data_IF_888754299711
#
_entry.id   IF_888754299711
#
_cell.length_a   1.000
_cell.length_b   1.000
_cell.length_c   1.000
_cell.angle_alpha   90.00
_cell.angle_beta   90.00
_cell.angle_gamma   90.00
#
_symmetry.space_group_name_H-M   'P 1'
#
loop_
_entity.id
_entity.type
_entity.pdbx_description
1 polymer ?
#
# COMPACT_ATOMS: atom_id res chain seq x y z
N UNK A 1 27.32 51.68 -17.61
CA UNK A 1 26.30 51.36 -16.97
C UNK A 1 25.55 50.60 -16.25
N UNK A 2 25.71 51.07 -14.95
CA UNK A 2 25.60 50.07 -13.72
C UNK A 2 24.09 49.59 -13.96
N UNK A 3 23.35 49.89 -14.28
CA UNK A 3 21.85 49.34 -14.53
C UNK A 3 22.37 48.27 -15.19
N UNK A 4 22.90 47.93 -16.41
CA UNK A 4 22.95 46.64 -17.02
C UNK A 4 23.71 45.49 -16.73
N UNK A 5 24.62 45.97 -15.90
CA UNK A 5 24.96 44.92 -14.75
C UNK A 5 24.30 44.71 -13.44
N UNK A 6 23.95 45.24 -12.85
CA UNK A 6 22.66 44.63 -11.67
C UNK A 6 21.53 43.98 -12.59
N UNK A 7 21.09 44.08 -13.80
CA UNK A 7 19.77 43.40 -14.32
C UNK A 7 20.88 42.15 -14.41
N UNK A 8 22.14 41.90 -15.11
CA UNK A 8 22.61 40.83 -15.95
C UNK A 8 23.04 39.95 -14.78
N UNK A 9 23.23 40.32 -13.29
CA UNK A 9 23.69 39.69 -12.09
C UNK A 9 22.26 39.21 -11.51
N UNK A 10 21.27 39.79 -11.42
CA UNK A 10 20.42 39.01 -11.03
C UNK A 10 19.28 38.03 -11.84
N UNK A 11 19.52 38.09 -13.25
CA UNK A 11 19.20 37.17 -14.12
C UNK A 11 19.75 35.67 -13.53
N UNK A 12 20.92 36.09 -13.50
CA UNK A 12 22.27 35.08 -12.97
C UNK A 12 21.94 34.02 -11.72
N UNK A 13 21.07 34.79 -10.96
CA UNK A 13 21.02 34.81 -9.24
C UNK A 13 19.51 34.12 -9.74
N UNK A 14 18.59 34.41 -10.11
CA UNK A 14 17.27 33.79 -10.48
C UNK A 14 17.52 32.34 -11.06
N UNK A 15 18.20 32.43 -12.45
CA UNK A 15 18.86 30.90 -13.01
C UNK A 15 19.18 30.03 -12.06
N UNK A 16 20.35 30.51 -11.58
CA UNK A 16 20.83 29.57 -10.28
C UNK A 16 19.62 29.06 -9.23
N UNK A 17 18.94 30.24 -8.74
CA UNK A 17 17.39 29.71 -7.52
C UNK A 17 17.13 28.49 -8.16
N UNK A 18 16.70 28.70 -9.40
CA UNK A 18 15.63 27.90 -10.37
C UNK A 18 16.37 26.47 -10.49
N UNK A 19 17.62 26.61 -10.71
CA UNK A 19 18.24 25.15 -11.15
C UNK A 19 18.45 24.30 -9.66
N UNK A 20 18.96 25.30 -8.78
CA UNK A 20 18.67 24.20 -7.15
C UNK A 20 17.59 23.88 -6.59
N UNK A 21 16.73 24.41 -6.95
CA UNK A 21 15.40 23.91 -6.97
C UNK A 21 14.84 22.62 -7.38
N UNK A 22 15.25 22.58 -8.70
CA UNK A 22 15.40 21.11 -9.85
C UNK A 22 15.87 20.61 -9.27
N UNK A 23 17.45 20.82 -8.50
CA UNK A 23 18.46 19.22 -8.23
C UNK A 23 17.82 19.27 -7.19
N UNK A 24 17.14 20.09 -5.89
CA UNK A 24 16.80 19.86 -4.73
C UNK A 24 15.62 18.53 -5.03
N UNK A 25 14.40 18.99 -5.64
CA UNK A 25 13.28 18.25 -5.97
C UNK A 25 13.89 16.89 -6.62
N UNK A 26 14.95 16.86 -8.07
CA UNK A 26 15.98 15.11 -8.04
C UNK A 26 16.00 14.61 -7.21
N UNK A 27 16.79 15.06 -6.10
CA UNK A 27 17.89 14.24 -4.95
C UNK A 27 16.43 13.66 -4.07
N UNK A 28 15.21 14.57 -3.39
CA UNK A 28 14.19 13.89 -2.77
C UNK A 28 13.64 12.77 -3.43
N UNK A 29 13.28 12.75 -5.35
CA UNK A 29 13.00 12.17 -5.85
C UNK A 29 14.07 10.53 -5.96
N UNK A 30 14.98 10.66 -5.72
CA UNK A 30 16.24 9.49 -5.85
C UNK A 30 16.16 9.01 -4.36
N UNK A 31 15.94 9.96 -3.16
CA UNK A 31 15.65 9.06 -2.00
C UNK A 31 14.78 8.23 -1.96
N UNK A 32 13.54 8.64 -2.76
CA UNK A 32 12.24 7.44 -2.52
C UNK A 32 12.69 6.70 -3.40
N UNK A 33 13.63 6.34 -4.28
CA UNK A 33 13.74 5.21 -5.13
C UNK A 33 14.74 4.20 -4.12
N UNK A 34 14.56 2.96 -4.23
CA UNK A 34 15.49 1.66 -3.96
C UNK A 34 16.67 1.49 -4.36
N UNK A 35 17.11 1.78 -5.21
CA UNK A 35 17.95 1.93 -5.80
C UNK A 35 18.91 3.77 -5.93
N UNK A 36 20.13 3.96 -5.09
CA UNK A 36 20.48 5.48 -4.92
C UNK A 36 21.48 5.28 -7.06
N UNK A 37 20.70 6.39 -7.58
CA UNK A 37 21.11 6.82 -9.04
C UNK A 37 22.38 8.22 -9.22
N UNK A 38 23.23 8.04 -9.45
CA UNK A 38 24.22 9.55 -9.59
C UNK A 38 23.72 10.56 -10.66
N UNK A 39 23.27 9.86 -11.96
CA UNK A 39 22.76 10.34 -12.38
C UNK A 39 20.95 10.84 -12.79
N UNK A 40 20.85 12.14 -12.96
CA UNK A 40 19.63 13.06 -13.05
C UNK A 40 18.75 11.87 -13.93
N UNK A 41 19.18 11.79 -15.60
CA UNK A 41 17.93 10.97 -16.55
C UNK A 41 17.88 9.64 -16.27
N UNK A 42 19.10 8.70 -15.16
CA UNK A 42 18.89 7.65 -14.53
C UNK A 42 17.35 7.46 -13.39
N UNK A 43 18.07 8.39 -12.52
CA UNK A 43 16.50 8.67 -11.35
C UNK A 43 15.39 9.01 -12.26
N UNK A 44 15.09 10.05 -13.31
CA UNK A 44 13.86 10.40 -14.07
C UNK A 44 13.22 8.39 -14.64
N UNK A 45 14.37 7.98 -15.36
CA UNK A 45 13.63 6.32 -15.24
C UNK A 45 13.09 5.93 -14.71
N UNK A 46 14.07 5.70 -14.07
CA UNK A 46 13.88 4.37 -12.22
C UNK A 46 12.59 4.99 -11.66
N UNK A 47 12.48 6.61 -11.95
CA UNK A 47 11.09 6.73 -10.65
C UNK A 47 10.14 6.46 -11.57
N UNK A 48 10.01 6.48 -12.90
CA UNK A 48 8.74 5.96 -13.68
C UNK A 48 9.10 4.32 -13.66
N UNK A 49 9.73 3.26 -13.87
CA UNK A 49 9.88 2.53 -13.86
C UNK A 49 9.28 1.68 -12.49
N UNK A 50 9.64 3.07 -11.25
CA UNK A 50 9.29 2.01 -9.82
C UNK A 50 7.78 2.89 -10.04
N UNK A 51 7.17 4.09 -10.11
CA UNK A 51 5.35 4.38 -9.93
C UNK A 51 4.78 3.40 -10.65
N UNK A 52 5.30 2.44 -11.64
CA UNK A 52 4.60 1.67 -12.45
C UNK A 52 4.32 0.37 -11.78
N UNK A 53 5.60 0.23 -11.04
CA UNK A 53 5.42 -1.07 -10.34
C UNK A 53 4.73 -1.18 -8.85
N UNK A 54 4.98 0.29 -8.17
CA UNK A 54 4.25 -0.05 -7.18
C UNK A 54 2.62 0.42 -7.81
N UNK A 55 2.29 0.74 -8.54
CA UNK A 55 0.45 0.74 -8.90
C UNK A 55 0.29 -0.36 -9.29
N UNK A 56 0.92 -1.13 -10.07
CA UNK A 56 0.71 -2.81 -10.06
C UNK A 56 0.85 -3.97 -8.76
N UNK A 57 1.58 -3.51 -7.96
CA UNK A 57 1.64 -4.34 -6.53
C UNK A 57 0.44 -3.27 -5.85
N UNK A 58 0.09 -2.38 -5.67
CA UNK A 58 -1.45 -1.97 -5.19
C UNK A 58 -2.13 -2.80 -5.38
N UNK A 59 -2.65 -3.02 -7.10
CA UNK A 59 -3.56 -3.43 -7.36
C UNK A 59 -3.12 -5.32 -7.21
N UNK A 60 -2.48 -5.41 -7.13
CA UNK A 60 -1.74 -7.03 -6.92
C UNK A 60 -2.28 -7.58 -5.37
N UNK A 61 -2.12 -6.40 -4.21
CA UNK A 61 -2.11 -6.50 -2.90
C UNK A 61 -3.58 -6.27 -3.05
N UNK A 62 -4.42 -5.55 -3.38
CA UNK A 62 -5.81 -5.46 -3.33
C UNK A 62 -6.68 -6.80 -3.57
N UNK A 63 -5.66 -7.43 -4.67
CA UNK A 63 -6.55 -8.70 -5.32
C UNK A 63 -6.61 -9.56 -4.38
N UNK A 64 -5.32 -10.22 -3.58
CA UNK A 64 -4.64 -10.76 -2.67
C UNK A 64 -5.63 -11.24 -1.36
N UNK A 65 -5.70 -9.68 -0.80
CA UNK A 65 -6.54 -9.27 0.45
C UNK A 65 -7.83 -9.67 0.32
N UNK A 66 -8.67 -9.14 -0.76
CA UNK A 66 -9.82 -9.33 -1.25
C UNK A 66 -9.90 -11.01 -1.09
N UNK A 67 -9.22 -11.66 -2.00
CA UNK A 67 -9.43 -13.43 -2.14
C UNK A 67 -9.58 -13.87 -0.69
N UNK A 68 -8.28 -13.36 0.30
CA UNK A 68 -8.00 -13.78 1.77
C UNK A 68 -9.11 -13.49 2.36
N UNK A 69 -9.74 -12.54 2.02
CA UNK A 69 -10.84 -11.69 3.16
C UNK A 69 -11.94 -12.89 2.41
N UNK A 70 -12.67 -12.99 1.40
CA UNK A 70 -13.50 -14.00 0.91
C UNK A 70 -13.51 -15.43 1.00
N UNK A 71 -12.48 -15.96 1.37
CA UNK A 71 -11.95 -17.39 1.70
C UNK A 71 -11.89 -17.35 3.41
N UNK A 72 -12.03 -16.24 4.06
CA UNK A 72 -11.78 -16.23 5.65
C UNK A 72 -13.43 -16.23 5.90
N UNK A 73 -13.97 -14.91 5.35
CA UNK A 73 -15.24 -14.95 5.83
C UNK A 73 -16.15 -16.44 5.30
N UNK A 74 -16.05 -17.45 4.52
CA UNK A 74 -16.78 -18.61 3.54
C UNK A 74 -16.22 -19.64 4.89
N UNK A 75 -14.90 -19.56 5.69
CA UNK A 75 -14.69 -20.44 6.82
C UNK A 75 -15.16 -19.67 7.85
N UNK A 76 -15.59 -19.05 8.05
CA UNK A 76 -15.94 -18.84 9.25
C UNK A 76 -17.45 -18.99 9.38
N UNK A 77 -18.83 -19.04 8.34
CA UNK A 77 -19.40 -19.10 8.20
C UNK A 77 -19.38 -20.67 8.27
N UNK A 78 -18.93 -21.38 7.52
CA UNK A 78 -18.57 -22.50 7.32
C UNK A 78 -18.76 -23.59 8.47
N UNK A 79 -17.96 -22.64 9.96
CA UNK A 79 -17.62 -22.66 11.21
C UNK A 79 -18.73 -22.64 11.82
N UNK A 80 -19.40 -21.02 11.92
CA UNK A 80 -20.20 -21.15 12.29
C UNK A 80 -21.70 -21.95 12.07
N UNK A 81 -22.13 -22.46 10.54
CA UNK A 81 -23.05 -23.39 10.88
C UNK A 81 -22.69 -24.84 11.40
N UNK A 82 -21.21 -25.22 11.46
CA UNK A 82 -20.76 -26.68 11.65
C UNK A 82 -21.12 -26.17 13.67
N UNK A 83 -20.66 -25.18 14.35
CA UNK A 83 -21.12 -25.27 15.48
C UNK A 83 -22.54 -24.66 16.07
N UNK A 84 -23.25 -24.21 15.11
CA UNK A 84 -24.82 -24.23 14.98
C UNK A 84 -25.50 -26.11 15.53
N UNK A 85 -25.27 -26.33 14.20
CA UNK A 85 -25.15 -28.01 14.16
C UNK A 85 -25.04 -28.76 15.82
N UNK A 86 -23.66 -28.66 16.08
CA UNK A 86 -23.38 -29.37 17.28
C UNK A 86 -23.65 -28.58 18.48
N UNK A 87 -24.73 -27.51 19.04
CA UNK A 87 -25.54 -27.38 19.72
C UNK A 87 -27.19 -27.48 19.92
N UNK A 88 -27.54 -27.43 18.50
CA UNK A 88 -28.94 -28.48 18.34
C UNK A 88 -28.90 -29.93 19.06
N UNK A 89 -27.45 -30.55 18.39
CA UNK A 89 -27.27 -32.36 18.67
C UNK A 89 -27.00 -32.46 20.02
N UNK A 90 -26.44 -31.60 20.68
CA UNK A 90 -25.89 -31.56 22.14
C UNK A 90 -27.28 -30.97 23.01
N UNK A 91 -28.18 -30.13 22.50
CA UNK A 91 -29.27 -29.89 23.30
C UNK A 91 -30.20 -31.25 23.56
N UNK A 92 -30.31 -31.60 21.89
CA UNK A 92 -31.31 -33.07 21.85
C UNK A 92 -30.94 -33.83 23.00
N UNK A 93 -29.34 -34.48 23.07
CA UNK A 93 -29.02 -35.48 23.54
C UNK A 93 -28.67 -35.03 25.07
N UNK A 94 -28.97 -33.96 25.54
CA UNK A 94 -29.16 -33.29 26.90
C UNK A 94 -30.74 -33.50 27.07
N UNK A 95 -31.78 -33.09 26.15
CA UNK A 95 -33.09 -33.35 26.78
C UNK A 95 -33.61 -34.95 26.90
N UNK A 96 -32.58 -35.83 26.02
CA UNK A 96 -32.92 -36.94 26.01
C UNK A 96 -32.20 -37.94 27.38
N UNK A 97 -31.05 -37.45 27.75
CA UNK A 97 -30.09 -37.78 28.80
C UNK A 97 -31.44 -37.54 30.27
N UNK A 98 -32.22 -36.40 30.40
CA UNK A 98 -32.75 -35.69 31.25
C UNK A 98 -34.01 -37.06 31.13
N UNK A 99 -34.77 -37.22 30.10
CA UNK A 99 -35.89 -38.39 30.18
C UNK A 99 -35.56 -39.46 30.50
N UNK A 100 -34.13 -39.86 30.50
CA UNK A 100 -33.75 -41.13 30.81
C UNK A 100 -33.67 -41.59 32.31
N UNK A 101 -33.08 -40.30 33.08
CA UNK A 101 -33.31 -40.04 34.55
C UNK A 101 -34.44 -39.80 34.97
N UNK A 102 -35.68 -39.82 34.83
CA UNK A 102 -36.52 -39.74 35.01
C UNK A 102 -37.41 -40.95 35.00
N UNK A 103 -37.19 -42.27 34.58
CA UNK A 103 -37.79 -43.22 34.37
C UNK A 103 -36.69 -43.53 35.92
#
# INVERSE_FOLDING_TARGET
NEIQRIKRLTHKEVERRRRENINAGLMELASLLPTQEPNKTQILRKAVEYIRRLKENETNNVEKWTLEKLLTDQAVAELGSSNDKLKIELEKTYRELESYKKL
#
